data_IF_460421551601
#
_entry.id   IF_460421551601
#
_cell.length_a   1.000
_cell.length_b   1.000
_cell.length_c   1.000
_cell.angle_alpha   90.00
_cell.angle_beta   90.00
_cell.angle_gamma   90.00
#
_symmetry.space_group_name_H-M   'P 1'
#
loop_
_entity.id
_entity.type
_entity.pdbx_description
1 polymer ?
#
# COMPACT_ATOMS: atom_id res chain seq x y z
N UNK A 1 12.20 5.52 2.79
CA UNK A 1 12.10 6.88 2.73
C UNK A 1 11.16 7.81 3.92
N UNK A 2 11.97 8.78 4.67
CA UNK A 2 11.38 9.81 5.70
C UNK A 2 10.85 10.73 4.85
N UNK A 3 9.38 11.37 5.54
CA UNK A 3 8.76 12.72 4.92
C UNK A 3 9.55 13.70 4.69
N UNK A 4 10.46 13.73 5.64
CA UNK A 4 11.74 15.15 5.25
C UNK A 4 12.63 14.89 3.87
N UNK A 5 12.81 13.78 3.63
CA UNK A 5 13.08 13.47 2.51
C UNK A 5 12.61 13.21 1.35
N UNK A 6 11.39 13.06 1.57
CA UNK A 6 10.54 13.18 0.05
C UNK A 6 10.15 14.66 0.12
N UNK A 7 10.04 15.52 0.95
CA UNK A 7 9.90 16.79 0.72
C UNK A 7 11.28 17.80 0.43
N UNK A 8 11.92 17.27 0.42
CA UNK A 8 13.64 17.99 -0.21
C UNK A 8 13.65 17.31 -1.70
N UNK A 9 13.38 16.08 -2.15
CA UNK A 9 13.46 15.74 -3.37
C UNK A 9 12.31 16.71 -4.30
N UNK A 10 11.51 16.85 -3.57
CA UNK A 10 9.69 17.59 -4.28
C UNK A 10 10.22 19.33 -4.17
N UNK A 11 11.16 19.27 -3.67
CA UNK A 11 11.84 21.08 -3.67
C UNK A 11 12.55 21.22 -4.63
N UNK A 12 12.89 20.01 -5.19
CA UNK A 12 14.19 20.37 -6.34
C UNK A 12 13.62 19.90 -7.52
N UNK A 13 12.39 19.48 -7.68
CA UNK A 13 11.22 19.82 -8.82
C UNK A 13 10.68 20.81 -9.27
N UNK A 14 10.74 21.09 -10.59
CA UNK A 14 10.07 22.36 -11.29
C UNK A 14 8.20 21.86 -10.63
N UNK A 15 7.50 20.89 -11.04
CA UNK A 15 6.66 20.70 -10.45
C UNK A 15 5.97 19.33 -9.93
N UNK A 16 5.21 18.94 -9.20
CA UNK A 16 5.20 17.62 -7.90
C UNK A 16 3.31 17.89 -8.62
N UNK A 17 2.70 16.35 -8.84
CA UNK A 17 1.78 15.88 -8.42
C UNK A 17 1.49 15.63 -7.24
N UNK A 18 0.31 16.58 -6.46
CA UNK A 18 0.81 16.86 -5.20
C UNK A 18 -0.12 15.45 -4.61
N UNK A 19 -1.44 14.84 -5.38
CA UNK A 19 -2.09 14.14 -4.93
C UNK A 19 -1.63 12.67 -4.61
N UNK A 20 -0.99 12.50 -5.52
CA UNK A 20 -0.01 10.90 -6.18
C UNK A 20 1.23 10.72 -4.86
N UNK A 21 1.92 12.29 -4.95
CA UNK A 21 3.33 11.97 -4.49
C UNK A 21 2.96 12.06 -2.78
N UNK A 22 1.94 13.02 -2.30
CA UNK A 22 1.71 13.03 -0.79
C UNK A 22 0.93 11.46 -0.44
N UNK A 23 -0.09 10.83 -1.40
CA UNK A 23 -0.44 9.18 -1.27
C UNK A 23 0.24 8.24 -1.28
N UNK A 24 1.36 8.49 -2.20
CA UNK A 24 2.91 7.66 -1.72
C UNK A 24 3.57 7.66 -0.94
N UNK A 25 3.49 8.67 -0.50
CA UNK A 25 4.60 9.21 1.07
C UNK A 25 3.91 8.71 2.13
N UNK A 26 2.59 8.93 2.02
CA UNK A 26 1.61 8.53 3.25
C UNK A 26 1.47 6.99 3.26
N UNK A 27 1.25 6.20 2.31
CA UNK A 27 1.96 4.68 2.10
C UNK A 27 3.22 4.20 2.52
N UNK A 28 4.00 4.48 1.92
CA UNK A 28 5.73 4.24 2.47
C UNK A 28 5.54 4.39 4.00
N UNK A 29 5.59 5.61 4.60
CA UNK A 29 5.38 5.70 6.33
C UNK A 29 4.21 4.74 6.23
N UNK A 30 3.44 4.88 6.32
CA UNK A 30 2.21 3.70 7.12
C UNK A 30 2.72 2.27 7.00
N UNK A 31 2.84 1.71 5.97
CA UNK A 31 3.73 0.34 5.67
C UNK A 31 4.67 0.32 6.23
N UNK A 32 5.47 1.24 6.15
CA UNK A 32 7.39 1.10 7.43
C UNK A 32 6.72 0.82 8.36
N UNK A 33 5.98 1.84 9.19
CA UNK A 33 5.57 1.54 10.69
C UNK A 33 4.60 0.43 11.11
N UNK A 34 3.46 0.39 10.58
CA UNK A 34 2.41 -1.18 11.10
C UNK A 34 3.13 -2.32 10.75
N UNK A 35 4.00 -2.29 9.40
CA UNK A 35 4.40 -3.82 9.20
C UNK A 35 6.31 -3.69 8.65
N UNK A 36 6.92 -2.82 9.24
CA UNK A 36 7.91 -2.80 9.13
C UNK A 36 8.52 -3.25 7.31
N UNK A 37 7.59 -2.88 6.12
CA UNK A 37 7.29 -3.14 4.80
C UNK A 37 8.91 -2.47 4.85
N UNK A 38 9.67 -2.71 3.64
CA UNK A 38 10.25 -2.07 2.67
C UNK A 38 9.88 -2.08 1.44
N UNK A 39 9.66 -1.00 0.56
CA UNK A 39 9.31 -1.16 -0.59
C UNK A 39 10.78 -1.69 -1.83
N UNK A 40 11.69 -1.61 -1.28
CA UNK A 40 12.99 -1.94 -2.11
C UNK A 40 13.67 -3.23 -1.91
N UNK A 41 13.07 -4.21 -0.82
CA UNK A 41 13.31 -5.55 -0.62
C UNK A 41 12.09 -5.86 -0.79
N UNK A 42 10.59 -5.93 -1.20
CA UNK A 42 9.70 -6.82 -0.99
C UNK A 42 9.36 -6.94 -2.80
N UNK A 43 8.83 -8.12 -2.82
CA UNK A 43 8.63 -8.31 -4.32
C UNK A 43 6.94 -8.07 -4.41
N UNK A 44 6.18 -7.63 -3.49
CA UNK A 44 4.88 -7.68 -3.67
C UNK A 44 4.52 -6.38 -3.81
N UNK A 45 3.09 -6.15 -4.68
CA UNK A 45 2.94 -4.54 -5.12
C UNK A 45 2.12 -4.85 -3.89
N UNK A 46 2.10 -4.36 -2.83
CA UNK A 46 1.04 -3.69 -1.89
C UNK A 46 0.33 -2.87 -2.22
N UNK A 47 1.00 -1.64 -2.72
CA UNK A 47 0.35 -0.46 -3.16
C UNK A 47 -0.62 -0.38 -3.96
N UNK A 48 -0.85 -1.27 -5.20
CA UNK A 48 -1.69 -1.58 -5.84
C UNK A 48 -2.95 -2.34 -5.31
N UNK A 49 -2.56 -3.35 -4.26
CA UNK A 49 -3.52 -3.93 -3.71
C UNK A 49 -4.55 -2.76 -3.09
N UNK A 50 -3.44 -2.20 -2.35
CA UNK A 50 -4.19 -1.00 -1.12
C UNK A 50 -5.09 0.44 -2.65
N UNK A 51 -4.86 0.77 -3.33
CA UNK A 51 -5.59 1.48 -3.95
C UNK A 51 -6.77 0.64 -4.79
N UNK A 52 -6.79 -0.81 -4.96
CA UNK A 52 -7.68 -1.09 -5.34
C UNK A 52 -8.79 -1.43 -4.11
N UNK A 53 -8.31 -1.79 -3.10
CA UNK A 53 -9.27 -1.70 -1.57
C UNK A 53 -9.51 -0.53 -1.64
N UNK A 54 -9.03 0.53 -1.56
CA UNK A 54 -9.77 2.28 -1.43
C UNK A 54 -11.09 2.01 -2.84
N UNK A 55 -10.41 1.98 -3.78
CA UNK A 55 -11.59 2.30 -4.85
C UNK A 55 -12.90 1.41 -4.84
N UNK A 56 -12.72 0.02 -4.15
CA UNK A 56 -13.64 -0.84 -3.84
C UNK A 56 -14.43 -0.21 -2.93
N UNK A 57 -13.98 0.34 -1.62
CA UNK A 57 -14.75 0.81 -0.58
C UNK A 57 -15.55 1.57 -0.85
N UNK A 58 -15.33 2.39 -2.15
CA UNK A 58 -16.25 3.81 -1.98
C UNK A 58 -17.44 3.50 -2.90
N UNK A 59 -16.69 1.63 -3.60
CA UNK A 59 -17.99 1.74 -5.26
C UNK A 59 -19.37 0.91 -4.74
N UNK A 60 -20.23 0.83 -5.66
CA UNK A 60 -21.04 0.17 -5.43
C UNK A 60 -20.73 -0.94 -5.25
N UNK A 61 -22.05 -2.15 -3.92
CA UNK A 61 -21.20 -2.95 -3.52
C UNK A 61 -21.90 -4.32 -4.16
N UNK A 62 -21.22 -4.37 -5.32
CA UNK A 62 -22.04 -5.24 -6.46
C UNK A 62 -20.30 -6.53 -6.84
N UNK A 63 -20.34 -7.80 -6.49
CA UNK A 63 -20.02 -8.86 -6.97
C UNK A 63 -19.76 -9.56 -7.78
N UNK A 64 -19.46 -8.39 -9.10
CA UNK A 64 -19.78 -8.62 -10.64
C UNK A 64 -18.22 -8.68 -11.23
N UNK A 65 -17.82 -9.85 -12.28
CA UNK A 65 -16.50 -9.77 -12.76
C UNK A 65 -16.38 -8.59 -13.43
N UNK A 66 -15.16 -7.71 -13.56
CA UNK A 66 -14.70 -6.58 -14.18
C UNK A 66 -15.51 -4.94 -13.17
N UNK A 67 -16.01 -5.06 -12.26
CA UNK A 67 -16.52 -4.13 -10.96
C UNK A 67 -15.43 -3.89 -9.97
N UNK A 68 -14.93 -2.46 -9.38
CA UNK A 68 -14.48 -2.05 -9.11
C UNK A 68 -14.24 -3.13 -7.32
N UNK A 69 -15.85 -3.21 -6.84
CA UNK A 69 -16.08 -4.36 -5.76
C UNK A 69 -15.55 -5.49 -5.95
N UNK A 70 -15.68 -5.95 -7.12
CA UNK A 70 -14.63 -7.57 -6.97
C UNK A 70 -13.38 -7.09 -6.73
N UNK A 71 -13.14 -6.30 -8.02
CA UNK A 71 -11.25 -6.14 -7.59
C UNK A 71 -10.28 -5.65 -6.63
N UNK A 72 -11.50 -5.59 -5.71
CA UNK A 72 -11.49 -4.79 -4.20
C UNK A 72 -11.75 -5.97 -3.25
N UNK A 73 -12.35 -6.93 -3.33
CA UNK A 73 -12.35 -8.36 -2.58
C UNK A 73 -11.12 -9.07 -3.29
N UNK A 74 -10.92 -9.32 -4.46
CA UNK A 74 -9.65 -9.95 -4.77
C UNK A 74 -8.24 -9.34 -3.84
N UNK A 75 -8.34 -8.22 -4.13
CA UNK A 75 -6.94 -7.28 -3.63
C UNK A 75 -7.17 -7.33 -2.16
N UNK A 76 -7.82 -7.68 -1.55
CA UNK A 76 -8.13 -7.83 0.38
C UNK A 76 -7.90 -9.11 0.31
N UNK A 77 -7.90 -10.01 -0.15
CA UNK A 77 -7.60 -11.90 0.03
C UNK A 77 -5.88 -11.76 -0.01
N UNK A 78 -5.36 -10.93 -0.94
CA UNK A 78 -4.00 -10.81 -1.42
C UNK A 78 -3.23 -10.09 -0.11
N UNK A 79 -3.99 -8.90 -0.19
CA UNK A 79 -3.05 -7.96 1.11
C UNK A 79 -3.32 -9.40 2.36
N UNK A 80 -4.53 -10.07 3.00
CA UNK A 80 -4.46 -10.88 4.21
C UNK A 80 -3.22 -11.84 4.00
N UNK A 81 -3.47 -12.51 2.92
CA UNK A 81 -2.54 -13.50 2.93
C UNK A 81 -0.89 -12.92 2.92
N UNK A 82 -0.46 -12.00 2.57
CA UNK A 82 0.68 -11.83 2.94
C UNK A 82 0.73 -10.84 4.23
N UNK A 83 0.06 -10.28 5.03
CA UNK A 83 -0.34 -10.23 6.11
C UNK A 83 -0.22 -11.05 6.99
N UNK A 84 -0.70 -12.16 6.99
CA UNK A 84 -0.67 -13.67 7.39
C UNK A 84 0.77 -14.29 7.60
N UNK A 85 1.78 -14.14 6.47
CA UNK A 85 2.87 -14.50 6.23
C UNK A 85 3.57 -13.76 7.02
N UNK A 86 3.60 -12.61 7.06
CA UNK A 86 4.32 -11.36 7.27
C UNK A 86 3.94 -11.89 9.50
N UNK A 87 3.40 -12.09 10.07
CA UNK A 87 3.00 -12.42 11.06
C UNK A 87 3.46 -14.01 11.64
N UNK A 88 3.15 -14.58 10.13
CA UNK A 88 3.95 -15.97 10.90
C UNK A 88 5.63 -15.99 10.84
N UNK A 89 6.03 -15.38 10.05
CA UNK A 89 7.64 -15.31 9.83
C UNK A 89 8.27 -14.61 11.10
N UNK A 90 7.53 -13.22 11.98
CA UNK A 90 7.86 -12.68 13.19
C UNK A 90 7.69 -13.21 13.97
N UNK A 91 6.06 -14.41 14.12
CA UNK A 91 6.54 -15.27 15.19
C UNK A 91 7.47 -16.50 15.27
N UNK A 92 8.16 -16.75 13.84
CA UNK A 92 9.02 -17.94 14.00
C UNK A 92 10.48 -17.07 14.67
N UNK A 93 10.40 -16.20 14.56
CA UNK A 93 11.83 -15.11 14.34
C UNK A 93 11.48 -13.98 15.81
N UNK A 94 10.96 -14.52 16.78
CA UNK A 94 11.05 -13.90 17.90
C UNK A 94 12.47 -12.79 17.94
N UNK A 95 12.02 -11.61 18.06
CA UNK A 95 13.30 -10.85 18.72
C UNK A 95 13.33 -10.88 20.35
#
# INVERSE_FOLDING_TARGET
LTANKRLELWSNQESVELKDATASMIFDLTAKKLISHDPEKSSENLRDNFVAFIQGLISFPFNIPGTAYHKCLQGREKAMKMLRNMLQERRKNPR
#
